data_IF_871695128600
#
_entry.id   IF_871695128600
#
_cell.length_a   1.000
_cell.length_b   1.000
_cell.length_c   1.000
_cell.angle_alpha   90.00
_cell.angle_beta   90.00
_cell.angle_gamma   90.00
#
_symmetry.space_group_name_H-M   'P 1'
#
loop_
_entity.id
_entity.type
_entity.pdbx_description
1 polymer ?
#
# COMPACT_ATOMS: atom_id res chain seq x y z
N UNK A 1 -6.52 -17.65 2.69
CA UNK A 1 -4.91 -17.18 3.49
C UNK A 1 -4.08 -16.36 2.17
N UNK A 2 -3.99 -15.14 2.85
CA UNK A 2 -3.25 -14.30 2.07
C UNK A 2 -2.09 -13.87 2.46
N UNK A 3 -1.13 -13.73 1.22
CA UNK A 3 0.00 -14.05 2.04
C UNK A 3 0.40 -11.94 1.75
N UNK A 4 1.01 -11.34 2.38
CA UNK A 4 1.56 -9.96 2.44
C UNK A 4 2.19 -9.41 3.29
N UNK A 5 3.08 -8.34 2.62
CA UNK A 5 4.17 -7.49 3.28
C UNK A 5 4.43 -6.47 3.72
N UNK A 6 4.91 -5.65 4.04
CA UNK A 6 4.87 -4.26 3.64
C UNK A 6 6.78 -3.32 3.59
N UNK A 7 6.90 -2.43 3.18
CA UNK A 7 7.84 -1.42 3.40
C UNK A 7 7.30 0.20 3.66
N UNK A 8 7.99 0.57 4.72
CA UNK A 8 7.98 1.67 5.48
C UNK A 8 8.93 2.48 5.12
N UNK A 9 8.59 3.84 4.55
CA UNK A 9 9.58 4.89 4.63
C UNK A 9 10.26 5.66 5.53
N UNK A 10 11.34 6.40 5.93
CA UNK A 10 11.50 7.34 6.82
C UNK A 10 12.42 7.67 6.71
N UNK A 11 13.28 8.72 7.80
CA UNK A 11 14.22 9.82 7.53
C UNK A 11 14.76 9.77 9.06
N UNK A 12 15.75 10.29 9.18
CA UNK A 12 16.42 11.09 10.26
C UNK A 12 17.72 9.65 11.34
N UNK A 13 17.74 8.64 10.80
CA UNK A 13 18.47 8.01 11.48
C UNK A 13 19.95 7.16 11.18
N UNK A 14 20.49 6.62 11.98
CA UNK A 14 21.43 6.16 11.06
C UNK A 14 21.27 4.89 11.35
N UNK A 15 21.40 4.38 9.83
CA UNK A 15 20.62 2.76 9.27
C UNK A 15 22.05 1.61 9.79
N UNK A 16 22.85 2.21 10.29
CA UNK A 16 23.68 0.80 10.91
C UNK A 16 23.68 1.09 12.18
N UNK A 17 23.11 1.97 13.09
CA UNK A 17 22.72 2.10 14.74
C UNK A 17 21.26 1.28 14.74
N UNK A 18 20.09 1.39 14.25
CA UNK A 18 19.34 1.03 13.81
C UNK A 18 19.20 -0.40 13.27
N UNK A 19 20.13 -0.81 12.81
CA UNK A 19 19.91 -2.51 12.33
C UNK A 19 20.65 -3.31 13.48
N UNK A 20 21.63 -2.56 13.87
CA UNK A 20 22.06 -3.07 15.32
C UNK A 20 21.05 -3.37 16.87
N UNK A 21 20.51 -2.18 16.60
CA UNK A 21 19.48 -1.93 17.60
C UNK A 21 18.15 -3.23 17.72
N UNK A 22 17.51 -2.90 16.19
CA UNK A 22 16.53 -3.87 15.83
C UNK A 22 16.60 -5.77 15.23
N UNK A 23 18.62 -5.69 15.86
CA UNK A 23 19.00 -7.14 15.34
C UNK A 23 18.32 -7.48 14.26
N UNK A 24 18.67 -6.65 12.79
CA UNK A 24 18.57 -7.23 11.67
C UNK A 24 19.11 -6.67 10.58
N UNK A 25 19.27 -7.27 9.10
CA UNK A 25 20.64 -6.75 8.39
C UNK A 25 19.70 -5.26 7.87
N UNK A 26 21.35 -4.64 7.37
CA UNK A 26 21.45 -3.55 6.50
C UNK A 26 21.73 -3.90 4.94
N UNK A 27 20.69 -4.12 4.60
CA UNK A 27 21.05 -4.56 2.92
C UNK A 27 20.97 -3.59 1.76
N UNK A 28 21.86 -3.87 0.28
CA UNK A 28 21.51 -2.61 -0.01
C UNK A 28 20.50 -2.75 -1.00
N UNK A 29 20.00 -1.77 -1.60
CA UNK A 29 18.84 -1.52 -2.05
C UNK A 29 18.39 -2.16 -3.46
N UNK A 30 17.09 -3.01 -2.78
CA UNK A 30 16.98 -3.76 -4.23
C UNK A 30 17.71 -4.83 -4.68
N UNK A 31 18.44 -5.65 -3.70
CA UNK A 31 19.19 -6.52 -3.99
C UNK A 31 18.89 -7.73 -3.06
N UNK A 32 18.24 -7.77 -2.47
CA UNK A 32 17.71 -8.73 -1.82
C UNK A 32 16.69 -8.82 -1.72
N UNK A 33 16.32 -10.78 -2.68
CA UNK A 33 15.26 -11.13 -2.39
C UNK A 33 14.56 -12.44 -1.50
N UNK A 34 14.87 -12.11 -0.45
CA UNK A 34 14.59 -13.45 0.93
C UNK A 34 13.59 -12.22 1.60
N UNK A 35 12.55 -12.43 1.85
CA UNK A 35 11.41 -11.38 2.75
C UNK A 35 11.13 -12.58 3.93
N UNK A 36 12.19 -13.28 4.22
CA UNK A 36 11.85 -14.11 5.51
C UNK A 36 12.05 -13.52 6.65
N UNK A 37 12.43 -12.74 6.45
CA UNK A 37 12.84 -11.47 8.19
C UNK A 37 13.09 -10.44 7.86
N UNK A 38 12.72 -9.54 8.94
CA UNK A 38 12.72 -8.14 8.37
C UNK A 38 14.78 -7.33 8.04
N UNK A 39 14.64 -6.78 7.39
CA UNK A 39 15.55 -5.87 7.11
C UNK A 39 15.30 -4.10 6.60
N UNK A 40 16.68 -3.72 6.74
CA UNK A 40 17.12 -2.14 6.61
C UNK A 40 17.44 -2.15 5.12
N UNK A 41 17.05 -1.34 4.24
CA UNK A 41 17.66 -0.60 3.16
C UNK A 41 17.77 0.83 3.12
N UNK A 42 18.61 1.53 1.93
CA UNK A 42 18.73 2.97 2.30
C UNK A 42 17.79 3.51 1.26
N UNK A 43 17.27 4.17 1.66
CA UNK A 43 16.40 5.07 0.31
C UNK A 43 17.15 6.46 -0.27
N UNK A 44 17.48 6.69 -1.13
CA UNK A 44 18.59 7.32 -1.15
C UNK A 44 17.17 8.56 -2.20
N UNK A 45 16.28 8.85 -2.74
CA UNK A 45 15.28 10.08 -2.57
C UNK A 45 14.77 10.46 -1.84
N UNK A 46 15.00 10.08 -0.30
CA UNK A 46 14.68 10.56 0.87
C UNK A 46 15.66 11.55 1.66
N UNK A 47 17.31 11.29 0.88
CA UNK A 47 18.06 11.96 1.62
C UNK A 47 18.11 13.70 1.41
N UNK A 48 17.70 14.41 2.82
CA UNK A 48 18.48 15.80 2.76
C UNK A 48 19.99 15.93 3.20
N UNK A 49 20.59 16.87 2.75
CA UNK A 49 22.23 16.62 2.61
C UNK A 49 22.54 16.13 4.11
N UNK A 50 22.07 15.99 5.66
CA UNK A 50 21.87 15.80 6.42
C UNK A 50 21.82 14.85 7.08
N UNK A 51 20.44 13.95 6.50
CA UNK A 51 19.43 12.61 7.21
C UNK A 51 19.83 11.82 5.77
N UNK A 52 20.26 10.17 6.45
CA UNK A 52 19.87 9.21 5.65
C UNK A 52 18.45 8.70 5.87
N UNK A 53 18.13 8.84 4.99
CA UNK A 53 16.21 8.06 4.76
C UNK A 53 17.18 6.41 4.46
N UNK A 54 15.84 5.89 4.93
CA UNK A 54 15.96 4.15 5.20
C UNK A 54 14.27 3.97 4.14
N UNK A 55 13.72 2.42 4.28
CA UNK A 55 13.44 2.15 4.18
C UNK A 55 13.27 0.53 5.04
N UNK A 56 12.20 -0.02 6.12
CA UNK A 56 12.01 -0.99 6.82
C UNK A 56 11.21 -1.97 5.66
N UNK A 57 11.46 -2.81 5.92
CA UNK A 57 11.28 -3.93 5.02
C UNK A 57 10.38 -4.87 5.88
N UNK A 58 9.73 -4.94 5.48
CA UNK A 58 8.74 -6.41 6.42
C UNK A 58 9.10 -7.75 5.67
N UNK A 59 9.11 -9.46 6.88
CA UNK A 59 8.67 -10.36 6.14
C UNK A 59 7.83 -10.40 5.71
N UNK A 60 7.44 -11.56 5.36
CA UNK A 60 5.98 -11.84 4.65
C UNK A 60 5.39 -12.92 5.35
N UNK A 61 4.21 -12.03 5.99
CA UNK A 61 2.73 -12.76 6.82
C UNK A 61 1.77 -13.81 6.45
N UNK A 62 1.31 -14.16 7.12
CA UNK A 62 0.22 -15.10 6.86
C UNK A 62 -1.09 -14.01 7.99
N UNK A 63 -0.36 -13.64 8.71
CA UNK A 63 -1.17 -13.44 10.45
C UNK A 63 -0.84 -12.30 10.17
N UNK A 64 -1.95 -11.27 10.46
CA UNK A 64 -2.32 -9.63 10.67
C UNK A 64 -2.04 -9.43 11.94
N UNK A 65 -1.96 -10.31 12.72
CA UNK A 65 -2.16 -9.46 14.28
C UNK A 65 -0.67 -10.07 15.17
N UNK A 66 0.42 -10.45 13.80
CA UNK A 66 1.45 -10.63 14.53
C UNK A 66 2.59 -9.69 13.31
N UNK A 67 2.02 -9.51 12.42
CA UNK A 67 2.29 -8.41 11.45
C UNK A 67 2.25 -7.10 12.45
N UNK A 68 1.17 -6.49 12.59
CA UNK A 68 0.82 -5.51 13.30
C UNK A 68 1.42 -5.63 14.87
N UNK A 69 1.97 -6.36 15.81
CA UNK A 69 2.54 -6.75 16.88
C UNK A 69 3.93 -5.88 16.94
N UNK A 70 4.45 -6.55 15.50
CA UNK A 70 5.93 -6.26 14.85
C UNK A 70 6.29 -5.33 14.42
N UNK A 71 5.30 -4.32 13.91
CA UNK A 71 5.17 -3.17 13.49
C UNK A 71 5.20 -2.11 14.82
N UNK A 72 4.60 -2.78 15.63
CA UNK A 72 4.62 -1.39 16.96
C UNK A 72 5.70 -1.52 17.03
N UNK A 73 6.59 -2.85 17.83
CA UNK A 73 7.51 -2.65 18.27
C UNK A 73 8.75 -2.19 17.05
N UNK A 74 8.49 -2.04 16.03
CA UNK A 74 9.55 -1.95 15.05
C UNK A 74 9.87 -0.43 14.90
N UNK A 75 8.45 0.59 15.05
CA UNK A 75 7.85 1.39 15.53
C UNK A 75 8.52 1.88 16.40
N UNK A 76 8.51 1.70 17.52
CA UNK A 76 8.71 2.31 18.75
C UNK A 76 10.51 2.19 18.77
N UNK A 77 11.22 1.40 18.12
CA UNK A 77 12.53 1.49 18.00
C UNK A 77 13.60 2.90 17.27
N UNK A 78 12.39 3.10 16.15
CA UNK A 78 12.64 4.29 14.93
C UNK A 78 12.60 4.94 16.32
N UNK A 79 11.50 5.53 16.58
CA UNK A 79 11.10 6.45 17.63
C UNK A 79 12.79 6.97 18.61
N UNK A 80 13.07 6.22 19.16
CA UNK A 80 13.91 5.62 20.26
C UNK A 80 15.15 6.29 18.85
N UNK A 81 15.33 6.08 18.36
CA UNK A 81 16.63 6.42 17.26
C UNK A 81 16.27 7.36 16.60
N UNK A 82 15.62 8.52 16.81
CA UNK A 82 15.20 9.72 16.23
C UNK A 82 14.85 9.65 14.80
N UNK A 83 13.84 8.54 14.42
CA UNK A 83 13.79 8.52 13.16
C UNK A 83 12.38 9.62 13.61
N UNK A 84 12.18 10.19 11.86
CA UNK A 84 11.01 10.63 11.94
C UNK A 84 10.41 10.85 10.34
N UNK A 85 8.58 11.08 10.49
CA UNK A 85 8.26 11.64 8.78
C UNK A 85 8.83 13.10 8.71
N UNK A 86 9.03 13.40 7.53
CA UNK A 86 8.92 14.78 7.13
C UNK A 86 7.44 14.90 7.36
N UNK A 87 7.12 16.29 7.75
CA UNK A 87 5.71 17.11 8.00
C UNK A 87 5.17 17.03 6.50
N UNK A 88 5.94 17.92 5.79
CA UNK A 88 5.58 17.75 3.88
C UNK A 88 6.57 17.12 2.95
N UNK A 89 6.87 16.14 3.58
CA UNK A 89 7.70 15.12 3.09
C UNK A 89 6.62 14.70 1.69
N UNK A 90 7.35 14.56 0.39
CA UNK A 90 6.36 14.28 -0.53
C UNK A 90 6.87 12.64 -0.78
N UNK A 91 7.87 12.16 -0.07
CA UNK A 91 9.01 11.24 -0.31
C UNK A 91 8.76 10.00 0.07
N UNK A 92 8.13 10.03 1.58
CA UNK A 92 7.76 8.79 2.48
C UNK A 92 6.38 8.16 2.66
N UNK A 93 6.49 7.03 2.24
CA UNK A 93 5.46 5.99 2.21
C UNK A 93 5.55 4.76 2.73
N UNK A 94 4.50 3.96 3.04
CA UNK A 94 4.30 2.82 3.24
C UNK A 94 3.61 2.08 2.10
N UNK A 95 4.05 1.38 1.88
CA UNK A 95 3.84 0.23 0.65
C UNK A 95 3.19 -1.19 1.32
N UNK A 96 2.07 -1.72 0.45
CA UNK A 96 1.72 -2.58 1.00
C UNK A 96 1.75 -3.85 -0.16
N UNK A 97 2.36 -4.99 0.02
CA UNK A 97 2.90 -5.86 -1.00
C UNK A 97 1.57 -7.18 -0.76
N UNK A 98 0.44 -7.41 -1.77
CA UNK A 98 -0.28 -8.46 -1.73
C UNK A 98 0.36 -9.67 -2.52
N UNK A 99 0.75 -10.71 -2.02
CA UNK A 99 0.83 -11.93 -3.09
C UNK A 99 -0.48 -11.93 -3.60
N UNK A 100 -0.66 -12.07 -5.28
CA UNK A 100 -2.28 -12.10 -5.92
C UNK A 100 -2.99 -13.55 -5.82
N UNK A 101 -2.51 -14.72 -5.21
CA UNK A 101 -3.37 -15.98 -5.18
C UNK A 101 -4.75 -15.15 -5.10
N UNK A 102 -5.09 -14.31 -4.26
CA UNK A 102 -6.58 -13.72 -3.82
C UNK A 102 -7.18 -13.13 -5.59
N UNK A 103 -6.68 -12.74 -6.59
CA UNK A 103 -7.22 -12.72 -7.79
C UNK A 103 -7.48 -13.97 -8.35
N UNK A 104 -6.90 -15.27 -8.07
CA UNK A 104 -7.66 -16.57 -8.81
C UNK A 104 -7.27 -16.53 -10.18
N UNK A 105 -5.91 -15.73 -10.61
CA UNK A 105 -5.79 -15.80 -12.11
C UNK A 105 -6.79 -15.66 -13.21
N UNK A 106 -7.59 -15.02 -12.33
CA UNK A 106 -8.77 -14.28 -13.26
C UNK A 106 -9.20 -13.34 -13.88
N UNK A 107 -9.72 -12.76 -15.06
CA UNK A 107 -9.85 -11.38 -15.29
C UNK A 107 -10.71 -11.16 -14.52
N UNK A 108 -11.91 -11.20 -13.95
CA UNK A 108 -12.60 -11.13 -13.36
C UNK A 108 -12.41 -10.49 -11.80
N UNK A 109 -11.61 -11.04 -11.53
CA UNK A 109 -11.14 -10.82 -10.37
C UNK A 109 -10.18 -9.43 -10.37
N UNK A 110 -9.84 -9.17 -11.09
CA UNK A 110 -8.38 -7.92 -11.65
C UNK A 110 -9.49 -6.96 -11.92
N UNK A 111 -10.78 -6.94 -12.76
CA UNK A 111 -11.68 -6.44 -12.48
C UNK A 111 -12.12 -5.38 -11.76
N UNK A 112 -12.69 -6.51 -10.50
CA UNK A 112 -13.55 -6.21 -9.55
C UNK A 112 -12.62 -5.41 -8.74
N UNK A 113 -11.06 -5.99 -8.52
CA UNK A 113 -10.17 -4.88 -7.61
C UNK A 113 -10.11 -3.55 -8.40
N UNK A 114 -9.95 -3.38 -10.14
CA UNK A 114 -9.74 -2.18 -10.52
C UNK A 114 -10.57 -1.16 -10.60
N UNK A 115 -11.57 -1.36 -10.68
CA UNK A 115 -12.83 -0.95 -10.61
C UNK A 115 -13.28 -0.30 -8.50
N UNK A 116 -13.22 -0.85 -8.39
CA UNK A 116 -13.09 -0.52 -7.00
C UNK A 116 -12.53 0.38 -6.62
N UNK A 117 -10.89 0.27 -6.72
CA UNK A 117 -9.82 1.22 -6.55
C UNK A 117 -10.02 2.62 -7.20
N UNK A 118 -10.84 2.58 -8.64
CA UNK A 118 -10.91 3.61 -9.30
C UNK A 118 -11.73 4.01 -8.84
N UNK A 119 -13.15 3.39 -8.69
CA UNK A 119 -14.28 3.84 -7.49
C UNK A 119 -14.24 4.67 -6.23
N UNK A 120 -13.20 4.52 -5.52
CA UNK A 120 -13.07 4.94 -4.01
C UNK A 120 -11.29 5.27 -4.33
N UNK A 121 -10.75 5.78 -5.12
CA UNK A 121 -9.31 6.42 -5.02
C UNK A 121 -9.71 7.67 -4.49
N UNK A 122 -10.81 8.40 -4.87
CA UNK A 122 -10.49 10.30 -3.81
C UNK A 122 -10.57 9.71 -2.37
N UNK A 123 -11.65 8.49 -2.15
CA UNK A 123 -11.74 8.37 -0.63
C UNK A 123 -10.77 7.50 -0.16
N UNK A 124 -10.17 6.99 -0.92
CA UNK A 124 -8.52 6.18 -0.21
C UNK A 124 -7.60 7.16 -0.36
N UNK A 125 -7.62 8.12 -1.34
CA UNK A 125 -6.66 9.12 -0.78
C UNK A 125 -6.46 10.34 0.28
N UNK A 126 -7.95 10.37 0.46
CA UNK A 126 -8.21 11.18 1.77
C UNK A 126 -8.20 10.33 2.84
N UNK A 127 -8.62 9.20 3.28
CA UNK A 127 -8.44 8.34 4.05
C UNK A 127 -6.68 8.20 4.66
N UNK A 128 -6.37 8.47 3.52
CA UNK A 128 -4.70 7.92 3.37
C UNK A 128 -3.94 9.30 3.84
N UNK A 129 -4.84 10.68 3.49
CA UNK A 129 -4.16 11.92 3.79
C UNK A 129 -4.49 12.22 5.18
N UNK A 130 -5.67 12.17 5.13
CA UNK A 130 -6.48 12.30 7.19
C UNK A 130 -5.36 12.02 8.15
N UNK A 131 -4.83 10.67 7.50
CA UNK A 131 -4.01 10.03 8.87
C UNK A 131 -2.81 10.74 9.14
N UNK A 132 -1.99 11.67 8.59
CA UNK A 132 -1.12 12.21 8.27
C UNK A 132 -0.64 13.79 7.70
N UNK A 133 -1.98 14.24 7.62
CA UNK A 133 -2.36 15.73 7.12
C UNK A 133 -1.20 16.04 5.60
N UNK A 134 -1.80 16.43 4.57
CA UNK A 134 -1.50 16.74 3.52
C UNK A 134 -0.07 15.48 2.94
N UNK A 135 -0.82 15.15 1.89
CA UNK A 135 0.55 14.47 0.53
C UNK A 135 0.29 15.23 -0.16
N UNK A 136 1.37 15.93 -0.26
CA UNK A 136 1.99 16.91 -1.23
C UNK A 136 1.69 16.74 -2.43
N UNK A 137 2.30 15.74 -3.09
CA UNK A 137 2.22 14.76 -4.57
C UNK A 137 2.03 13.64 -4.52
N UNK A 138 0.38 13.43 -4.74
CA UNK A 138 -0.60 12.19 -5.20
C UNK A 138 0.22 12.09 -6.81
N UNK A 139 0.26 13.19 -7.18
CA UNK A 139 0.59 12.47 -8.72
C UNK A 139 2.19 12.26 -9.25
N UNK A 140 3.28 12.63 -8.32
CA UNK A 140 4.76 12.13 -8.79
C UNK A 140 5.06 10.44 -8.25
N UNK A 141 4.71 9.91 -7.25
CA UNK A 141 5.22 9.06 -6.42
C UNK A 141 3.78 8.10 -6.26
N UNK A 142 2.51 8.31 -6.08
CA UNK A 142 1.17 7.77 -6.02
C UNK A 142 -0.13 8.02 -6.92
N UNK A 143 0.21 8.52 -8.43
CA UNK A 143 -0.86 8.96 -9.39
C UNK A 143 -2.25 8.26 -9.64
N UNK A 144 -3.45 8.72 -9.41
CA UNK A 144 -4.34 8.15 -9.56
C UNK A 144 -4.26 7.31 -10.93
N UNK A 145 -5.29 6.24 -11.01
CA UNK A 145 -5.29 5.17 -12.15
C UNK A 145 -6.94 5.84 -12.75
N UNK A 146 -6.33 5.43 -13.91
CA UNK A 146 -7.58 5.84 -15.07
C UNK A 146 -8.59 4.68 -15.85
N UNK A 147 -9.75 5.14 -16.21
CA UNK A 147 -10.60 4.00 -16.76
C UNK A 147 -9.40 3.75 -18.18
N UNK A 148 -8.98 4.29 -18.81
CA UNK A 148 -8.00 3.89 -19.70
C UNK A 148 -7.07 2.88 -19.24
N UNK A 149 -6.55 3.56 -18.13
CA UNK A 149 -5.40 2.48 -17.74
C UNK A 149 -5.45 0.74 -17.46
N UNK A 150 -7.30 0.94 -16.86
CA UNK A 150 -7.90 -0.34 -16.63
C UNK A 150 -8.41 -0.63 -17.99
N UNK A 151 -8.76 0.06 -18.89
CA UNK A 151 -9.74 -0.62 -19.84
C UNK A 151 -7.93 -1.48 -20.92
N UNK A 152 -6.88 -0.80 -21.10
CA UNK A 152 -5.64 -1.20 -21.52
C UNK A 152 -5.45 -2.47 -20.60
N UNK A 153 -5.35 -2.81 -19.57
CA UNK A 153 -4.80 -3.60 -18.74
C UNK A 153 -5.75 -4.85 -19.16
N UNK A 154 -7.28 -4.67 -18.49
CA UNK A 154 -8.06 -5.91 -18.75
C UNK A 154 -8.24 -6.20 -20.36
N UNK A 155 -8.13 -5.40 -21.51
CA UNK A 155 -8.03 -6.06 -23.19
C UNK A 155 -6.90 -6.70 -23.28
N UNK A 156 -5.62 -6.55 -22.63
CA UNK A 156 -4.18 -7.56 -22.90
C UNK A 156 -4.14 -8.31 -21.65
N UNK A 157 -4.94 -8.99 -20.81
CA UNK A 157 -5.67 -9.99 -20.02
C UNK A 157 -5.28 -10.84 -20.82
N UNK A 158 -4.20 -11.76 -20.44
CA UNK A 158 -3.36 -12.28 -19.25
C UNK A 158 -1.89 -11.94 -19.45
N UNK A 159 -1.95 -11.49 -20.67
CA UNK A 159 -0.15 -11.08 -21.19
C UNK A 159 0.45 -9.89 -20.45
N UNK A 160 -0.61 -8.94 -20.02
CA UNK A 160 -0.21 -7.89 -19.54
C UNK A 160 0.23 -8.28 -17.81
N UNK A 161 1.60 -8.14 -17.74
CA UNK A 161 2.00 -8.98 -16.47
C UNK A 161 2.01 -7.48 -15.09
N UNK A 162 2.36 -6.25 -16.01
CA UNK A 162 2.48 -4.73 -14.99
C UNK A 162 1.41 -3.76 -15.45
N UNK A 163 0.88 -3.15 -15.05
CA UNK A 163 -0.02 -2.17 -14.79
C UNK A 163 0.77 -0.91 -14.32
N UNK A 164 0.55 0.23 -15.57
CA UNK A 164 0.19 1.53 -15.39
C UNK A 164 2.07 1.58 -14.89
N UNK A 165 2.91 1.44 -14.57
CA UNK A 165 4.09 1.81 -14.70
C UNK A 165 4.62 2.19 -13.05
N UNK A 166 5.71 2.74 -12.63
CA UNK A 166 6.13 3.01 -11.21
C UNK A 166 5.60 3.73 -10.58
N UNK A 167 4.99 4.80 -10.56
CA UNK A 167 4.48 6.28 -10.17
C UNK A 167 2.73 5.98 -10.55
N UNK A 168 2.26 5.11 -10.01
CA UNK A 168 0.70 5.05 -9.96
C UNK A 168 0.77 4.67 -8.60
N UNK A 169 -0.71 4.94 -8.07
CA UNK A 169 -0.92 4.39 -6.69
C UNK A 169 -1.48 2.56 -6.07
N UNK A 170 -1.02 1.89 -7.67
CA UNK A 170 -0.97 0.84 -7.58
C UNK A 170 -0.06 0.23 -8.64
N UNK A 171 0.21 -0.91 -8.40
CA UNK A 171 1.58 -1.60 -9.40
C UNK A 171 0.99 -3.36 -8.71
N UNK A 172 1.41 -3.80 -9.98
CA UNK A 172 1.37 -5.32 -10.36
C UNK A 172 2.59 -5.80 -10.69
N UNK A 173 2.96 -5.93 -10.14
CA UNK A 173 4.81 -6.91 -10.22
C UNK A 173 4.10 -8.42 -11.12
N UNK A 174 5.33 -9.25 -11.03
CA UNK A 174 5.08 -10.71 -11.22
C UNK A 174 4.19 -11.42 -10.66
N UNK A 175 4.47 -10.88 -9.23
CA UNK A 175 4.25 -12.21 -7.92
C UNK A 175 3.03 -11.06 -6.52
N UNK A 176 3.08 -9.92 -7.23
CA UNK A 176 2.28 -8.98 -6.47
C UNK A 176 1.91 -8.10 -6.54
N UNK A 177 0.62 -7.72 -6.08
CA UNK A 177 0.27 -6.19 -5.91
C UNK A 177 0.51 -5.46 -4.38
N UNK A 178 0.84 -4.28 -5.27
CA UNK A 178 1.71 -3.59 -4.61
C UNK A 178 0.36 -2.14 -4.21
N UNK A 179 0.16 -2.08 -3.00
CA UNK A 179 -0.65 -0.23 -3.01
C UNK A 179 0.06 0.57 -2.20
N UNK A 180 0.26 1.98 -2.80
CA UNK A 180 1.12 2.99 -2.87
C UNK A 180 0.68 4.19 -2.32
N UNK A 181 -1.13 3.69 -2.01
CA UNK A 181 -1.93 5.34 -1.77
C UNK A 181 -1.40 5.92 -0.23
N UNK A 182 -0.71 5.46 0.31
CA UNK A 182 -0.36 6.00 1.79
C UNK A 182 0.50 6.20 2.32
N UNK A 183 0.45 7.86 3.00
CA UNK A 183 1.53 8.47 3.32
C UNK A 183 2.65 7.05 4.77
N UNK A 184 3.89 7.30 4.80
CA UNK A 184 4.46 6.75 6.25
C UNK A 184 3.77 7.53 7.07
N UNK A 185 4.30 7.00 8.25
CA UNK A 185 3.80 7.09 9.87
C UNK A 185 4.70 6.41 11.26
N UNK A 186 5.23 6.98 11.69
CA UNK A 186 5.72 6.32 12.85
C UNK A 186 4.84 6.36 14.62
N UNK A 187 3.34 6.71 13.90
CA UNK A 187 2.37 6.51 14.59
C UNK A 187 1.74 5.35 14.62
N UNK A 188 1.66 4.61 15.49
CA UNK A 188 1.11 3.20 15.59
C UNK A 188 -0.01 2.75 14.78
N UNK A 189 -1.34 3.53 15.35
CA UNK A 189 -2.82 3.42 15.25
C UNK A 189 -2.61 4.45 13.39
N UNK A 190 -1.97 5.14 12.98
CA UNK A 190 -1.28 5.43 11.52
C UNK A 190 -1.20 4.48 10.79
N UNK A 191 0.06 4.22 11.14
CA UNK A 191 0.94 3.05 10.31
C UNK A 191 0.30 1.97 9.98
N UNK A 192 -0.67 0.86 11.04
CA UNK A 192 -1.40 -0.23 11.01
C UNK A 192 -2.12 0.03 9.74
N UNK A 193 -3.25 1.52 9.63
CA UNK A 193 -4.18 1.21 9.05
C UNK A 193 -4.16 0.78 7.05
N UNK A 194 -2.68 1.18 6.32
CA UNK A 194 -2.90 0.40 5.07
C UNK A 194 -2.50 -1.00 5.13
N UNK A 195 -2.22 -1.86 6.20
CA UNK A 195 -2.13 -2.79 6.19
C UNK A 195 -3.42 -3.46 6.40
N UNK A 196 -4.28 -3.23 7.21
CA UNK A 196 -5.62 -3.72 7.35
C UNK A 196 -6.29 -3.22 5.95
N UNK A 197 -6.37 -1.92 5.93
CA UNK A 197 -7.00 -1.63 4.19
C UNK A 197 -6.47 -2.82 3.43
N UNK A 198 -5.09 -2.96 3.12
CA UNK A 198 -4.89 -4.19 2.22
C UNK A 198 -5.29 -4.95 2.24
N UNK A 199 -5.20 -5.90 3.63
CA UNK A 199 -5.64 -7.55 3.99
C UNK A 199 -6.95 -7.53 3.94
N UNK A 200 -8.20 -6.51 4.21
CA UNK A 200 -9.26 -6.10 4.08
C UNK A 200 -10.12 -6.37 2.50
N UNK A 201 -9.51 -5.49 1.83
CA UNK A 201 -9.16 -5.12 0.30
C UNK A 201 -9.11 -7.13 -0.47
N UNK A 202 -8.19 -7.25 -0.10
CA UNK A 202 -7.90 -8.61 -0.77
C UNK A 202 -9.41 -10.11 0.18
N UNK A 203 -9.36 -9.63 0.90
CA UNK A 203 -10.15 -10.82 1.49
C UNK A 203 -11.50 -10.03 1.14
N UNK A 204 -12.08 -8.71 0.52
CA UNK A 204 -13.03 -8.61 -0.06
C UNK A 204 -13.31 -8.97 -1.42
N UNK A 205 -11.82 -9.21 -2.21
CA UNK A 205 -12.11 -9.67 -3.81
C UNK A 205 -11.95 -10.92 -3.37
N UNK A 206 -10.99 -11.10 -2.70
CA UNK A 206 -10.37 -13.05 -2.70
C UNK A 206 -12.18 -13.63 -2.56
N UNK A 207 -12.91 -13.50 -1.39
CA UNK A 207 -13.60 -14.77 -1.09
C UNK A 207 -15.16 -14.45 -2.09
N UNK A 208 -15.72 -13.46 -2.38
CA UNK A 208 -16.57 -12.84 -3.13
C UNK A 208 -16.49 -13.97 -4.77
N UNK A 209 -17.35 -15.07 -4.90
CA UNK A 209 -17.82 -15.59 -6.30
C UNK A 209 -18.69 -14.45 -7.38
N UNK A 210 -17.66 -13.66 -7.85
CA UNK A 210 -18.15 -12.33 -9.28
C UNK A 210 -18.35 -13.16 -10.40
N UNK A 211 -19.28 -12.42 -10.76
CA UNK A 211 -20.13 -12.54 -12.06
C UNK A 211 -19.83 -11.29 -12.99
N UNK A 212 -19.69 -11.20 -14.22
CA UNK A 212 -19.75 -10.07 -14.78
C UNK A 212 -20.97 -9.07 -14.59
N UNK A 213 -22.69 -10.18 -14.25
CA UNK A 213 -23.63 -9.09 -13.80
C UNK A 213 -23.32 -8.84 -12.54
N UNK A 214 -23.12 -9.23 -11.33
CA UNK A 214 -22.87 -8.72 -10.04
C UNK A 214 -21.86 -7.39 -10.40
N UNK A 215 -20.41 -7.77 -11.07
CA UNK A 215 -19.36 -6.50 -11.01
C UNK A 215 -20.60 -5.48 -11.89
N UNK A 216 -21.20 -5.44 -12.64
CA UNK A 216 -22.01 -4.59 -13.38
C UNK A 216 -23.13 -4.05 -12.38
N UNK A 217 -23.84 -4.47 -11.65
CA UNK A 217 -24.59 -4.32 -10.27
C UNK A 217 -23.99 -3.55 -9.57
N UNK A 218 -22.86 -4.11 -9.01
CA UNK A 218 -22.32 -3.49 -8.11
C UNK A 218 -21.65 -2.09 -8.69
N UNK A 219 -21.16 -2.40 -9.31
CA UNK A 219 -20.44 -1.03 -10.40
C UNK A 219 -21.19 0.37 -10.50
N UNK A 220 -22.68 0.11 -10.93
CA UNK A 220 -23.84 0.90 -11.03
C UNK A 220 -24.27 1.33 -9.74
N UNK A 221 -24.78 0.29 -9.04
CA UNK A 221 -24.69 0.86 -7.24
C UNK A 221 -23.48 1.80 -6.31
N UNK A 222 -22.75 1.01 -6.92
CA UNK A 222 -21.37 1.75 -5.88
C UNK A 222 -21.16 3.18 -7.00
N UNK A 223 -20.82 3.22 -7.93
CA UNK A 223 -20.23 4.24 -9.07
C UNK A 223 -21.74 5.08 -9.17
N UNK A 224 -21.80 6.35 -7.80
CA UNK A 224 -21.99 7.38 -7.95
C UNK A 224 -20.89 8.92 -8.49
N UNK A 225 -20.95 9.25 -9.44
CA UNK A 225 -20.35 10.12 -9.81
C UNK A 225 -19.22 11.01 -9.32
N UNK A 226 -17.39 10.64 -9.34
CA UNK A 226 -16.55 11.30 -8.90
C UNK A 226 -16.89 12.56 -8.36
N UNK A 227 -17.88 13.34 -8.38
CA UNK A 227 -17.56 14.91 -8.71
C UNK A 227 -17.86 14.87 -7.05
N UNK A 228 -18.01 14.90 -6.41
CA UNK A 228 -18.86 15.10 -4.75
C UNK A 228 -18.27 14.32 -3.74
N UNK A 229 -17.27 14.43 -3.09
CA UNK A 229 -17.09 14.08 -1.67
C UNK A 229 -18.02 14.12 -0.62
N UNK A 230 -18.38 12.83 -0.35
CA UNK A 230 -19.33 12.70 0.86
C UNK A 230 -19.30 11.75 1.89
N UNK A 231 -19.14 12.58 3.08
CA UNK A 231 -19.36 10.86 4.11
C UNK A 231 -19.91 9.88 3.88
N UNK A 232 -20.87 9.78 3.04
CA UNK A 232 -21.47 8.52 2.90
C UNK A 232 -20.65 7.75 1.84
N UNK A 233 -19.80 8.14 0.87
CA UNK A 233 -19.11 7.18 0.26
C UNK A 233 -17.42 6.29 1.04
N UNK A 234 -17.68 7.34 2.45
CA UNK A 234 -16.57 7.08 3.18
C UNK A 234 -17.58 6.04 4.13
N UNK A 235 -18.63 6.13 4.29
CA UNK A 235 -19.16 5.29 5.58
C UNK A 235 -19.20 3.92 4.38
N UNK A 236 -19.65 3.69 3.23
CA UNK A 236 -19.98 2.78 1.89
C UNK A 236 -18.55 2.33 2.06
N UNK A 237 -17.19 2.78 2.02
CA UNK A 237 -15.53 1.74 1.59
C UNK A 237 -15.36 1.45 2.97
N UNK A 238 -15.82 1.64 4.42
CA UNK A 238 -15.61 1.67 5.71
C UNK A 238 -16.17 -0.10 5.72
N UNK A 239 -17.71 0.02 5.79
CA UNK A 239 -18.54 -0.93 6.02
C UNK A 239 -17.94 -1.93 5.16
N UNK A 240 -18.19 -1.66 3.68
CA UNK A 240 -17.73 -2.69 2.60
C UNK A 240 -16.52 -3.44 2.92
N UNK A 241 -15.28 -2.98 3.45
CA UNK A 241 -13.77 -3.48 3.78
C UNK A 241 -13.87 -3.79 5.65
N UNK A 242 -14.88 -3.57 6.47
CA UNK A 242 -14.86 -3.52 7.87
C UNK A 242 -14.08 -3.06 8.25
N UNK A 243 -13.55 -2.17 8.06
CA UNK A 243 -12.50 -1.14 8.67
C UNK A 243 -12.89 -0.40 10.01
#
# INVERSE_FOLDING_TARGET
>A
MILFGYELEFCGSNLVELSCAMQIPLKPKGKYKNYDTFHLEPEEKITTPDLNGGELISPIYKDKTLALQELKEKLEILKQYHAYIPEKSKDTAIHVHLEKTFLKDSKIYHEVLLKFLYSFQNEIYEYSSYQNGIRPNIYDSASPISAEDISRYLNDFPNNKEFAGKRKCIRFTKETFELRYFSSSLDFEKARLPIEFATSLASYVGKTKWTSKEIDEWYRNTYIEPRRFSDKRNEILINTLHL
#
